data_IF_804462301238
#
_entry.id   IF_804462301238
#
_cell.length_a   1.000
_cell.length_b   1.000
_cell.length_c   1.000
_cell.angle_alpha   90.00
_cell.angle_beta   90.00
_cell.angle_gamma   90.00
#
_symmetry.space_group_name_H-M   'P 1'
#
loop_
_entity.id
_entity.type
_entity.pdbx_description
1 polymer ?
#
# COMPACT_ATOMS: atom_id res chain seq x y z
N UNK A 1 32.85 18.32 41.89
CA UNK A 1 32.38 18.37 40.26
C UNK A 1 31.84 17.46 39.95
N UNK A 2 30.66 17.48 40.47
CA UNK A 2 29.64 15.91 40.54
C UNK A 2 28.10 16.21 40.97
N UNK A 3 27.65 17.22 40.53
CA UNK A 3 26.34 18.14 41.49
C UNK A 3 25.52 18.83 40.41
N UNK A 4 25.60 18.53 39.03
CA UNK A 4 25.11 19.25 37.83
C UNK A 4 24.55 18.26 37.08
N UNK A 5 23.76 16.93 37.39
CA UNK A 5 23.22 16.07 36.76
C UNK A 5 21.38 15.81 37.57
N UNK A 6 21.46 16.83 38.39
CA UNK A 6 19.84 16.55 38.90
C UNK A 6 19.16 17.09 38.99
N UNK A 7 19.41 18.11 37.84
CA UNK A 7 18.38 19.10 37.72
C UNK A 7 17.18 19.21 36.39
N UNK A 8 16.75 18.52 36.32
CA UNK A 8 15.71 18.50 34.97
C UNK A 8 14.93 17.32 35.35
N UNK A 9 14.63 16.86 36.61
CA UNK A 9 13.54 15.38 37.32
C UNK A 9 12.44 16.06 38.11
N UNK A 10 11.21 15.89 37.11
CA UNK A 10 10.02 16.15 38.19
C UNK A 10 9.23 17.11 38.41
N UNK A 11 9.21 18.33 37.59
CA UNK A 11 8.13 19.33 37.57
C UNK A 11 7.77 19.04 35.96
N UNK A 12 7.10 18.32 35.77
CA UNK A 12 6.18 18.02 34.62
C UNK A 12 4.76 17.61 35.04
N UNK A 13 4.33 18.73 35.65
CA UNK A 13 2.46 19.00 36.22
C UNK A 13 1.89 18.74 34.50
N UNK A 14 1.10 17.48 34.81
CA UNK A 14 -0.04 17.25 33.49
C UNK A 14 -0.73 17.58 33.34
N UNK A 15 -0.36 19.15 32.25
CA UNK A 15 -0.78 19.70 31.16
C UNK A 15 -1.48 18.46 30.34
N UNK A 16 -2.65 18.10 30.23
CA UNK A 16 -3.50 17.13 29.11
C UNK A 16 -2.92 17.51 27.71
N UNK A 17 -3.36 16.58 26.77
CA UNK A 17 -2.55 17.25 25.36
C UNK A 17 -3.45 17.98 25.26
N UNK A 18 -2.74 19.13 24.11
CA UNK A 18 -3.45 19.97 23.23
C UNK A 18 -4.21 19.54 22.48
N UNK A 19 -5.50 20.45 22.36
CA UNK A 19 -6.22 19.99 21.31
C UNK A 19 -6.02 20.33 20.08
N UNK A 20 -4.94 21.02 19.56
CA UNK A 20 -4.41 21.45 18.69
C UNK A 20 -3.89 20.42 18.60
N UNK A 21 -3.08 19.70 18.99
CA UNK A 21 -2.05 18.56 18.92
C UNK A 21 -2.82 17.16 18.65
N UNK A 22 -3.84 17.21 18.86
CA UNK A 22 -5.10 16.01 19.22
C UNK A 22 -5.73 16.20 17.87
N UNK A 23 -5.75 17.19 17.21
CA UNK A 23 -6.74 17.40 16.08
C UNK A 23 -5.53 16.55 14.43
N UNK A 24 -4.20 17.34 14.59
CA UNK A 24 -3.44 17.11 14.51
C UNK A 24 -3.16 15.35 14.10
N UNK A 25 -3.35 15.05 14.97
CA UNK A 25 -2.76 13.31 14.85
C UNK A 25 -4.16 12.75 14.16
N UNK A 26 -5.37 13.04 14.64
CA UNK A 26 -6.54 12.59 14.09
C UNK A 26 -6.25 13.05 12.59
N UNK A 27 -6.47 14.43 12.17
CA UNK A 27 -6.09 14.13 10.58
C UNK A 27 -5.19 13.58 10.05
N UNK A 28 -3.91 13.49 10.40
CA UNK A 28 -3.03 12.71 9.75
C UNK A 28 -3.51 11.39 9.96
N UNK A 29 -3.48 11.00 10.99
CA UNK A 29 -4.54 9.43 11.30
C UNK A 29 -5.35 8.89 10.08
N UNK A 30 -6.39 9.82 10.01
CA UNK A 30 -7.55 9.82 9.20
C UNK A 30 -7.10 9.73 7.67
N UNK A 31 -5.94 10.71 7.38
CA UNK A 31 -5.16 10.89 6.06
C UNK A 31 -4.88 9.61 5.22
N UNK A 32 -3.60 8.96 6.33
CA UNK A 32 -3.24 7.83 6.03
C UNK A 32 -4.46 6.60 6.25
N UNK A 33 -5.25 6.59 6.69
CA UNK A 33 -6.56 5.67 7.61
C UNK A 33 -6.67 5.53 5.80
N UNK A 34 -7.21 6.35 4.90
CA UNK A 34 -7.97 6.98 4.12
C UNK A 34 -7.38 6.05 2.59
N UNK A 35 -5.88 6.59 2.74
CA UNK A 35 -4.92 5.90 2.00
C UNK A 35 -4.93 4.48 1.86
N UNK A 36 -4.74 3.68 3.17
CA UNK A 36 -4.32 2.70 3.17
C UNK A 36 -5.92 1.38 2.87
N UNK A 37 -6.49 2.14 3.19
CA UNK A 37 -7.66 1.31 3.03
C UNK A 37 -8.00 1.51 1.66
N UNK A 38 -8.31 2.56 0.79
CA UNK A 38 -8.42 2.39 -0.29
C UNK A 38 -7.48 1.89 -1.05
N UNK A 39 -5.95 1.34 -0.76
CA UNK A 39 -5.23 0.67 -1.49
C UNK A 39 -5.60 -0.98 -1.16
N UNK A 40 -5.61 -1.14 0.37
CA UNK A 40 -5.97 -2.36 0.42
C UNK A 40 -7.25 -2.78 0.03
N UNK A 41 -8.32 -2.04 -0.25
CA UNK A 41 -9.68 -2.17 -1.06
C UNK A 41 -9.46 -2.44 -2.69
N UNK A 42 -8.30 -1.82 -3.16
CA UNK A 42 -8.02 -2.15 -4.32
C UNK A 42 -7.43 -3.51 -4.48
N UNK A 43 -6.58 -3.69 -3.75
CA UNK A 43 -5.48 -4.92 -3.96
C UNK A 43 -6.49 -5.90 -3.92
N UNK A 44 -7.88 -6.03 -2.35
CA UNK A 44 -8.63 -7.04 -2.58
C UNK A 44 -9.34 -7.53 -3.78
N UNK A 45 -10.16 -5.82 -4.12
CA UNK A 45 -10.39 -6.30 -5.73
C UNK A 45 -10.10 -6.64 -6.67
N UNK A 46 -8.65 -6.77 -6.98
CA UNK A 46 -7.58 -7.08 -7.79
C UNK A 46 -7.63 -8.65 -7.90
N UNK A 47 -7.82 -9.17 -6.43
CA UNK A 47 -7.62 -10.31 -5.74
C UNK A 47 -8.96 -11.51 -6.16
N UNK A 48 -9.93 -10.46 -5.83
CA UNK A 48 -11.06 -11.05 -6.00
C UNK A 48 -11.64 -11.14 -7.68
N UNK A 49 -11.50 -10.24 -8.10
CA UNK A 49 -12.14 -9.94 -9.95
C UNK A 49 -10.71 -10.89 -10.28
N UNK A 50 -12.43 -12.06 -11.33
CA UNK A 50 -11.73 -13.00 -12.17
C UNK A 50 -10.49 -12.09 -12.68
N UNK A 51 -9.50 -12.95 -13.44
CA UNK A 51 -8.38 -12.28 -14.30
C UNK A 51 -8.84 -11.58 -15.40
N UNK A 52 -8.20 -10.79 -15.77
CA UNK A 52 -9.29 -10.12 -16.85
C UNK A 52 -8.97 -11.25 -18.08
N UNK A 53 -10.24 -11.47 -18.73
CA UNK A 53 -9.84 -12.60 -19.50
C UNK A 53 -9.44 -11.61 -20.92
N UNK A 54 -8.23 -11.76 -21.35
CA UNK A 54 -7.64 -11.56 -22.57
C UNK A 54 -9.01 -12.04 -23.61
N UNK A 55 -9.31 -11.10 -24.71
CA UNK A 55 -10.57 -11.61 -25.30
C UNK A 55 -9.80 -12.99 -26.34
N UNK A 56 -10.26 -14.23 -26.53
CA UNK A 56 -9.84 -15.07 -26.80
C UNK A 56 -9.28 -14.95 -28.04
N UNK A 57 -7.95 -15.38 -28.40
CA UNK A 57 -7.26 -13.96 -29.59
C UNK A 57 -7.38 -15.77 -30.14
N UNK A 58 -8.03 -15.57 -31.03
CA UNK A 58 -8.27 -16.56 -32.24
C UNK A 58 -7.06 -18.00 -32.58
N UNK A 59 -7.11 -19.21 -32.24
CA UNK A 59 -6.07 -20.09 -32.60
C UNK A 59 -5.10 -20.07 -33.86
N UNK A 60 -5.76 -18.60 -34.63
CA UNK A 60 -5.46 -18.47 -36.10
C UNK A 60 -3.89 -17.14 -35.59
N UNK A 61 -4.59 -16.13 -34.39
CA UNK A 61 -3.89 -15.34 -34.20
C UNK A 61 -2.85 -15.92 -33.24
N UNK A 62 -3.14 -16.65 -32.68
CA UNK A 62 -2.23 -17.17 -31.71
C UNK A 62 -0.94 -18.13 -32.26
N UNK A 63 -1.63 -18.43 -33.34
CA UNK A 63 -0.19 -19.41 -34.22
C UNK A 63 0.21 -19.15 -34.71
N UNK A 64 -0.26 -17.42 -35.47
CA UNK A 64 0.87 -16.53 -36.48
C UNK A 64 1.70 -15.36 -35.22
N UNK A 65 1.34 -15.23 -34.02
CA UNK A 65 2.07 -14.91 -33.29
C UNK A 65 3.44 -15.37 -32.33
N UNK A 66 2.97 -17.08 -32.03
CA UNK A 66 3.77 -17.49 -31.55
C UNK A 66 4.87 -18.25 -32.58
N UNK A 67 4.77 -18.15 -34.24
CA UNK A 67 5.31 -18.70 -34.91
C UNK A 67 6.49 -17.20 -35.43
N UNK A 68 5.68 -15.72 -35.13
CA UNK A 68 6.95 -14.88 -35.36
C UNK A 68 7.67 -14.91 -34.22
N UNK A 69 7.49 -15.12 -32.86
CA UNK A 69 7.74 -14.92 -31.95
C UNK A 69 9.03 -16.49 -32.10
N UNK A 70 9.14 -17.11 -33.07
CA UNK A 70 9.97 -18.12 -33.30
C UNK A 70 10.00 -19.26 -32.46
N UNK A 71 9.28 -19.68 -32.07
CA UNK A 71 8.81 -20.56 -30.65
C UNK A 71 7.96 -22.12 -31.41
N UNK A 72 9.12 -22.65 -31.46
CA UNK A 72 8.69 -23.69 -32.38
C UNK A 72 7.65 -24.21 -31.62
N UNK A 73 6.48 -25.08 -33.09
CA UNK A 73 5.38 -25.59 -32.25
C UNK A 73 5.49 -26.64 -31.47
N UNK A 74 4.94 -27.16 -30.68
CA UNK A 74 5.08 -27.79 -29.50
C UNK A 74 4.67 -28.99 -30.40
N UNK A 75 5.20 -29.76 -31.13
CA UNK A 75 5.00 -30.80 -31.73
C UNK A 75 6.35 -31.41 -33.23
N UNK A 76 7.14 -31.35 -32.63
CA UNK A 76 8.31 -32.22 -34.01
C UNK A 76 7.66 -34.11 -33.56
#
# INVERSE_FOLDING_TARGET
MADEFEGNMFDKESQGLNPGTVVLLVVMGAMLLFIGVNIGLYMYAQKTLPPKKKKPVSKKKLKKEKLKQGISAPGE
#
